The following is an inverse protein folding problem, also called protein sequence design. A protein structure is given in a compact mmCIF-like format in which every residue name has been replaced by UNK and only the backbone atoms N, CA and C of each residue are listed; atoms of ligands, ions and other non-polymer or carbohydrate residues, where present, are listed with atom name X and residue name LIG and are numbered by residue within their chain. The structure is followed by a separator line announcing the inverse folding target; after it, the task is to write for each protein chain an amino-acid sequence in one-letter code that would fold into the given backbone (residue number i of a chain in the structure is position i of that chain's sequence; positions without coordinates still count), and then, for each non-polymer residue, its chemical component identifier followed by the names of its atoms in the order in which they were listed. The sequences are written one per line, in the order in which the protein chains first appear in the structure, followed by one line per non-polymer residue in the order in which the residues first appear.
data_IF_763600910397
#
_entry.id   IF_763600910397
#
_cell.length_a   1.000
_cell.length_b   1.000
_cell.length_c   1.000
_cell.angle_alpha   90.00
_cell.angle_beta   90.00
_cell.angle_gamma   90.00
#
_symmetry.space_group_name_H-M   'P 1'
#
loop_
_entity.id
_entity.type
_entity.pdbx_description
1 polymer ?
#
# COMPACT_ATOMS: atom_id res chain seq x y z
N UNK A 1 -16.04 2.35 -14.24
CA UNK A 1 -15.15 3.33 -14.17
C UNK A 1 -14.45 3.11 -13.17
N UNK A 2 -12.89 3.07 -13.79
CA UNK A 2 -11.45 2.56 -12.95
C UNK A 2 -11.54 4.10 -12.53
N UNK A 3 -11.42 4.38 -11.21
CA UNK A 3 -10.88 5.63 -10.77
C UNK A 3 -9.71 5.74 -11.20
N UNK A 4 -9.53 7.36 -10.78
CA UNK A 4 -8.02 8.35 -11.20
C UNK A 4 -7.07 7.14 -10.43
N UNK A 5 -5.67 6.56 -11.54
CA UNK A 5 -4.81 5.92 -10.56
C UNK A 5 -4.22 6.84 -10.07
N UNK A 6 -2.82 6.00 -8.87
CA UNK A 6 -2.19 6.78 -7.63
C UNK A 6 -1.40 7.70 -8.44
N UNK A 7 -0.75 7.14 -9.62
CA UNK A 7 -0.02 8.28 -10.15
C UNK A 7 -0.59 9.59 -10.55
N UNK A 8 -1.68 9.53 -10.79
CA UNK A 8 -2.52 10.34 -11.60
C UNK A 8 -2.40 11.31 -9.94
N UNK A 9 -3.64 11.22 -8.96
CA UNK A 9 -3.50 11.57 -7.50
C UNK A 9 -2.29 12.20 -6.79
N UNK A 10 -1.05 11.46 -7.10
CA UNK A 10 0.00 11.99 -6.57
C UNK A 10 0.57 12.63 -7.50
N UNK A 11 0.34 13.19 -8.86
CA UNK A 11 0.59 13.84 -9.29
C UNK A 11 0.08 15.44 -9.53
N UNK A 12 -1.41 15.30 -9.25
CA UNK A 12 -2.17 16.54 -8.11
C UNK A 12 -1.62 17.15 -6.91
N UNK A 13 -1.00 16.14 -6.19
CA UNK A 13 -0.30 16.54 -4.56
C UNK A 13 0.65 17.05 -4.40
N UNK A 14 1.08 18.02 -3.51
CA UNK A 14 2.27 18.78 -3.50
C UNK A 14 3.24 17.42 -3.15
N UNK A 15 4.65 17.72 -3.20
CA UNK A 15 5.72 16.48 -2.47
C UNK A 15 5.51 16.12 -1.49
N UNK A 16 5.31 16.67 -0.44
CA UNK A 16 5.28 16.92 1.00
C UNK A 16 3.39 15.72 1.66
N UNK A 17 2.86 16.02 0.73
CA UNK A 17 1.59 15.21 0.60
C UNK A 17 1.57 14.10 -0.11
N UNK A 18 2.10 13.84 -1.25
CA UNK A 18 2.62 12.98 -2.24
C UNK A 18 2.76 11.34 -1.05
N UNK A 19 3.64 11.70 -0.41
CA UNK A 19 4.42 10.65 0.61
C UNK A 19 3.09 10.21 1.70
N UNK A 20 2.36 11.12 2.30
CA UNK A 20 1.26 10.42 3.15
C UNK A 20 0.27 9.93 2.01
N UNK A 21 0.14 10.47 1.18
CA UNK A 21 -1.48 9.68 0.44
C UNK A 21 -0.19 8.14 -0.27
N UNK A 22 0.59 7.89 -0.53
CA UNK A 22 1.07 6.69 -0.91
C UNK A 22 1.32 5.86 0.33
N UNK A 23 1.45 6.62 1.99
CA UNK A 23 1.55 5.68 2.77
C UNK A 23 0.48 5.08 3.24
N UNK A 24 -1.22 6.06 2.83
CA UNK A 24 -2.20 6.06 3.28
C UNK A 24 -2.91 4.85 2.59
N UNK A 25 -2.07 4.78 1.05
CA UNK A 25 -3.07 3.82 -0.12
C UNK A 25 -2.50 2.47 0.85
N UNK A 26 -1.11 2.29 0.62
CA UNK A 26 -0.17 0.88 0.93
C UNK A 26 -1.39 0.23 2.56
N UNK A 27 -1.36 1.24 3.68
CA UNK A 27 -1.95 0.66 4.79
C UNK A 27 -3.76 0.50 4.34
N UNK A 28 -4.38 1.16 3.52
CA UNK A 28 -5.79 0.65 3.14
C UNK A 28 -5.52 -0.48 2.46
N UNK A 29 -4.71 -0.83 1.85
CA UNK A 29 -4.73 -2.46 0.84
C UNK A 29 -4.37 -3.58 2.16
N UNK A 30 -3.27 -2.63 3.03
CA UNK A 30 -2.90 -3.87 4.35
C UNK A 30 -3.98 -4.18 5.08
N UNK A 31 -4.44 -3.06 5.46
CA UNK A 31 -5.42 -3.20 6.28
C UNK A 31 -6.87 -4.02 5.44
N UNK A 32 -7.19 -4.15 4.28
CA UNK A 32 -8.12 -5.14 3.74
C UNK A 32 -7.91 -6.51 3.38
N UNK A 33 -6.12 -6.61 3.37
CA UNK A 33 -5.74 -8.51 3.52
C UNK A 33 -6.39 -8.96 4.76
N UNK A 34 -5.71 -7.86 5.61
CA UNK A 34 -5.72 -8.33 7.52
C UNK A 34 -7.17 -8.34 8.07
N UNK A 35 -8.03 -8.17 7.07
CA UNK A 35 -9.84 -8.08 7.26
C UNK A 35 -9.63 -6.98 8.98
N UNK A 36 -8.86 -6.07 9.04
CA UNK A 36 -8.90 -5.00 9.88
C UNK A 36 -9.49 -3.54 9.23
N UNK A 37 -10.34 -2.97 10.54
CA UNK A 37 -11.36 -1.92 10.54
C UNK A 37 -10.66 -1.05 9.79
N UNK A 38 -9.59 -0.48 9.49
CA UNK A 38 -9.02 0.52 8.67
C UNK A 38 -7.55 0.66 9.25
N UNK A 39 -7.23 2.00 7.86
CA UNK A 39 -5.33 1.65 8.28
C UNK A 39 -5.22 2.81 9.50
N UNK A 40 -5.66 2.99 10.42
CA UNK A 40 -5.30 3.43 11.65
C UNK A 40 -4.72 2.19 12.41
N UNK A 41 -5.47 0.97 12.12
CA UNK A 41 -5.20 -0.43 12.56
C UNK A 41 -3.45 -0.78 11.92
N UNK A 42 -3.16 0.31 11.12
CA UNK A 42 -1.75 -0.48 10.50
C UNK A 42 -0.56 0.61 10.69
N UNK A 43 0.40 0.09 11.40
CA UNK A 43 1.54 0.98 11.96
C UNK A 43 2.28 0.92 10.82
N UNK A 44 2.66 2.13 10.48
CA UNK A 44 3.42 2.46 9.50
C UNK A 44 5.11 2.78 9.60
N UNK A 45 5.59 1.96 11.23
CA UNK A 45 6.70 2.19 11.91
C UNK A 45 7.49 0.82 12.18
N UNK A 46 6.18 -0.20 11.92
CA UNK A 46 6.45 -1.86 12.37
C UNK A 46 6.02 -2.17 11.00
N UNK A 47 6.85 -3.24 10.64
CA UNK A 47 7.07 -4.15 9.53
C UNK A 47 6.23 -5.05 9.18
N UNK A 48 5.53 -5.45 8.28
CA UNK A 48 5.13 -5.99 7.31
C UNK A 48 4.75 -7.17 7.96
N UNK A 49 5.65 -8.37 8.17
CA UNK A 49 5.36 -9.42 9.27
C UNK A 49 5.34 -9.07 11.20
N UNK A 50 5.93 -8.28 11.43
CA UNK A 50 5.05 -8.04 12.77
C UNK A 50 3.81 -7.18 12.66
N UNK A 51 2.86 -6.80 11.91
CA UNK A 51 1.48 -6.44 11.67
C UNK A 51 1.04 -7.67 11.18
N UNK A 52 1.59 -8.97 11.04
CA UNK A 52 0.51 -10.11 10.44
C UNK A 52 0.34 -10.25 9.30
N UNK A 53 1.03 -10.13 8.47
CA UNK A 53 1.64 -10.07 6.73
C UNK A 53 2.30 -11.43 6.60
N UNK A 54 1.56 -12.65 6.75
CA UNK A 54 2.41 -13.75 5.61
C UNK A 54 2.61 -13.68 4.68
N UNK A 55 3.80 -14.15 3.76
CA UNK A 55 4.12 -14.28 2.50
C UNK A 55 3.12 -14.22 1.44
N UNK A 56 2.14 -15.11 1.58
CA UNK A 56 0.37 -14.93 0.37
C UNK A 56 0.29 -13.53 0.61
N UNK A 57 -0.04 -13.09 1.58
CA UNK A 57 -0.71 -11.49 1.67
C UNK A 57 0.04 -10.82 1.11
N UNK A 58 1.83 -10.81 1.39
CA UNK A 58 2.75 -10.14 0.67
C UNK A 58 2.83 -9.99 -0.21
N UNK A 59 2.52 -11.25 -1.51
CA UNK A 59 2.71 -10.99 -2.82
C UNK A 59 1.09 -10.68 -2.98
N UNK A 60 -0.11 -10.80 -2.02
CA UNK A 60 -0.82 -9.87 -2.68
C UNK A 60 -1.06 -9.08 -2.44
N UNK A 61 -0.77 -8.15 -1.35
CA UNK A 61 -0.32 -6.69 -1.15
C UNK A 61 0.54 -5.95 -2.51
N UNK A 62 1.73 -6.65 -2.63
CA UNK A 62 2.59 -5.79 -3.96
C UNK A 62 1.57 -6.35 -5.06
N UNK A 63 1.23 -7.22 -5.57
CA UNK A 63 0.03 -7.34 -6.60
C UNK A 63 -0.67 -6.43 -6.64
N UNK A 64 -1.77 -6.16 -6.02
CA UNK A 64 -3.01 -4.96 -6.10
C UNK A 64 -2.02 -3.44 -5.96
N UNK A 65 -0.87 -3.28 -5.40
CA UNK A 65 -0.01 -1.74 -5.15
C UNK A 65 0.54 -2.02 -6.68
N UNK A 66 0.97 -3.12 -7.40
CA UNK A 66 1.29 -2.84 -8.81
C UNK A 66 0.36 -2.26 -9.63
N UNK A 67 -1.13 -3.27 -9.62
CA UNK A 67 -2.33 -2.61 -10.35
C UNK A 67 -3.14 -1.83 -10.36
N UNK A 68 -2.79 -0.77 -8.67
CA UNK A 68 -3.62 0.20 -8.62
C UNK A 68 -2.41 1.48 -9.21
N UNK A 69 -0.81 1.37 -9.18
CA UNK A 69 0.05 2.44 -9.34
C UNK A 69 0.63 2.74 -10.51
N UNK A 70 -0.04 1.41 -11.52
CA UNK A 70 0.83 0.83 -12.61
C UNK A 70 2.30 0.70 -12.65
N UNK A 71 2.92 0.33 -11.56
CA UNK A 71 4.29 0.38 -11.33
C UNK A 71 4.30 -1.00 -11.25
N UNK A 72 5.75 -1.86 -11.70
CA UNK A 72 6.53 -3.42 -11.69
C UNK A 72 6.90 -2.99 -9.99
N UNK A 73 6.53 -3.64 -8.94
CA UNK A 73 7.03 -3.40 -7.47
C UNK A 73 7.88 -5.11 -7.48
N UNK A 74 8.94 -4.64 -7.31
CA UNK A 74 10.01 -5.72 -7.03
C UNK A 74 9.40 -6.68 -5.82
N UNK A 75 9.49 -7.91 -5.53
CA UNK A 75 8.79 -8.64 -4.51
C UNK A 75 9.66 -8.32 -2.71
N UNK A 76 10.91 -8.24 -2.94
CA UNK A 76 11.31 -7.46 -1.90
C UNK A 76 10.82 -6.15 -1.46
N UNK A 77 10.39 -5.43 -1.94
CA UNK A 77 9.47 -4.41 -1.60
C UNK A 77 8.28 -4.43 0.01
N UNK A 78 7.88 -5.65 -0.05
CA UNK A 78 7.16 -5.84 1.16
C UNK A 78 7.61 -6.66 2.17
N UNK A 79 8.99 -7.20 1.91
CA UNK A 79 10.40 -8.06 3.06
C UNK A 79 11.19 -6.76 3.34
N UNK A 80 11.58 -5.66 3.03
CA UNK A 80 12.29 -4.94 3.48
C UNK A 80 11.81 -3.82 4.68
#
# INVERSE_FOLDING_TARGET
EEGPSLSQRLGALAPPQRFNALLDHIRRHTATILALPGLEAIDAHRGFMEQGLDSLTAVELRNRLSTSTGLTLPATTVFD
#
